data_IF_784880002830
#
_entry.id   IF_784880002830
#
_cell.length_a   1.000
_cell.length_b   1.000
_cell.length_c   1.000
_cell.angle_alpha   90.00
_cell.angle_beta   90.00
_cell.angle_gamma   90.00
#
_symmetry.space_group_name_H-M   'P 1'
#
loop_
_entity.id
_entity.type
_entity.pdbx_description
1 polymer ?
#
# COMPACT_ATOMS: atom_id res chain seq x y z
N UNK A 1 -9.89 -3.01 9.76
CA UNK A 1 -10.26 -1.86 9.14
C UNK A 1 -9.51 -0.54 9.49
N UNK A 2 -8.78 -0.12 8.17
CA UNK A 2 -8.07 1.01 8.29
C UNK A 2 -8.85 2.55 9.08
N UNK A 3 -8.01 3.29 10.05
CA UNK A 3 -8.70 4.58 10.70
C UNK A 3 -8.13 5.54 9.64
N UNK A 4 -7.82 5.84 8.68
CA UNK A 4 -8.21 6.67 8.16
C UNK A 4 -5.73 7.08 7.66
N UNK A 5 -6.12 7.80 6.36
CA UNK A 5 -4.61 8.16 6.35
C UNK A 5 -4.28 9.04 7.32
N UNK A 6 -2.38 8.23 7.40
CA UNK A 6 -1.42 9.55 8.44
C UNK A 6 -1.36 10.61 8.05
N UNK A 7 -2.07 11.56 7.84
CA UNK A 7 -1.74 13.30 7.71
C UNK A 7 -0.48 13.59 8.73
N UNK A 8 -0.66 13.72 10.03
CA UNK A 8 -0.20 13.53 11.30
C UNK A 8 0.12 12.77 12.57
N UNK A 9 1.32 12.89 12.62
CA UNK A 9 1.73 12.42 14.08
C UNK A 9 2.10 13.44 14.95
N UNK A 10 1.18 13.62 16.19
CA UNK A 10 1.32 14.47 16.89
C UNK A 10 1.92 13.83 18.18
N UNK A 11 3.21 14.32 18.53
CA UNK A 11 4.05 13.52 19.31
C UNK A 11 4.40 15.05 20.99
N UNK A 12 3.73 14.47 22.41
CA UNK A 12 4.01 15.56 22.87
C UNK A 12 5.28 15.10 23.66
N UNK A 13 6.57 16.16 23.40
CA UNK A 13 7.82 15.71 24.12
C UNK A 13 7.78 16.63 25.51
N UNK A 14 7.84 16.66 26.84
CA UNK A 14 8.29 17.54 27.82
C UNK A 14 6.75 18.80 27.23
N UNK A 15 5.38 18.33 27.54
CA UNK A 15 4.29 19.04 26.86
C UNK A 15 4.21 19.24 25.84
N UNK A 16 5.19 20.36 25.24
CA UNK A 16 5.16 20.29 23.50
C UNK A 16 5.12 19.28 22.29
N UNK A 17 3.80 19.76 21.57
CA UNK A 17 2.99 19.32 20.52
C UNK A 17 4.13 19.34 19.69
N UNK A 18 4.81 18.33 18.78
CA UNK A 18 5.70 18.28 17.87
C UNK A 18 5.14 17.45 16.58
N UNK A 19 4.49 18.40 15.43
CA UNK A 19 4.17 17.59 14.28
C UNK A 19 5.32 17.06 13.15
N UNK A 20 4.74 15.42 13.34
CA UNK A 20 5.55 15.47 12.18
C UNK A 20 4.96 14.68 11.21
N UNK A 21 5.12 15.61 10.04
CA UNK A 21 4.41 15.35 8.77
C UNK A 21 4.81 14.02 8.03
N UNK A 22 4.23 12.66 7.78
CA UNK A 22 4.35 11.89 7.42
C UNK A 22 3.66 12.00 5.57
N UNK A 23 4.35 12.21 4.78
CA UNK A 23 3.51 12.33 2.94
C UNK A 23 3.09 13.44 3.08
N UNK A 24 3.23 14.33 4.07
CA UNK A 24 2.92 16.12 3.57
C UNK A 24 3.37 16.77 2.18
N UNK A 25 4.72 16.11 1.74
CA UNK A 25 5.55 16.93 0.85
C UNK A 25 5.32 15.92 -0.57
N UNK A 26 4.72 14.47 -0.24
CA UNK A 26 3.97 13.90 -1.57
C UNK A 26 2.50 14.45 -1.96
N UNK A 27 1.59 14.97 -0.90
CA UNK A 27 0.37 15.44 -0.91
C UNK A 27 0.88 16.94 -1.54
N UNK A 28 1.75 17.93 -1.21
CA UNK A 28 2.34 19.17 -0.80
C UNK A 28 2.42 19.31 -2.81
N UNK A 29 3.51 17.91 -3.12
CA UNK A 29 4.08 18.01 -4.82
C UNK A 29 2.59 17.31 -5.74
N UNK A 30 1.28 16.75 -4.98
CA UNK A 30 0.29 16.78 -5.79
C UNK A 30 -0.46 17.88 -5.66
N UNK A 31 -0.62 18.57 -4.67
CA UNK A 31 -1.25 19.89 -4.32
C UNK A 31 -0.87 21.09 -5.37
N UNK A 32 0.83 21.07 -5.64
CA UNK A 32 1.31 21.66 -6.35
C UNK A 32 0.88 21.54 -7.89
N UNK A 33 0.91 19.99 -8.39
CA UNK A 33 0.06 19.55 -9.52
C UNK A 33 -1.54 19.58 -9.67
N UNK A 34 -2.64 19.92 -9.07
CA UNK A 34 -3.75 20.61 -8.45
C UNK A 34 -4.22 18.96 -8.16
N UNK A 35 -4.14 18.48 -6.97
CA UNK A 35 -4.84 17.41 -6.49
C UNK A 35 -5.08 18.40 -4.92
N UNK A 36 -6.61 17.77 -5.20
CA UNK A 36 -7.42 18.97 -4.44
C UNK A 36 -8.37 18.04 -2.99
N UNK A 37 -7.59 17.65 -2.29
CA UNK A 37 -8.32 16.67 -1.36
C UNK A 37 -8.99 17.43 -0.28
N UNK A 38 -10.38 16.86 -0.72
CA UNK A 38 -11.98 17.34 -0.08
C UNK A 38 -11.82 16.84 1.61
N UNK A 39 -11.00 17.17 2.77
CA UNK A 39 -10.66 16.56 3.74
C UNK A 39 -10.27 17.93 4.25
N UNK A 40 -8.97 18.25 3.44
CA UNK A 40 -8.47 19.46 3.71
C UNK A 40 -8.78 20.77 3.15
N UNK A 41 -9.70 20.27 1.97
CA UNK A 41 -10.33 21.42 1.18
C UNK A 41 -11.43 22.00 2.50
N UNK A 42 -12.21 21.44 3.13
CA UNK A 42 -12.86 21.52 4.27
C UNK A 42 -12.43 21.97 5.43
N UNK A 43 -11.52 21.26 5.65
CA UNK A 43 -10.07 21.63 7.05
C UNK A 43 -9.83 23.37 6.67
N UNK A 44 -10.35 23.75 5.44
CA UNK A 44 -9.67 25.45 5.31
C UNK A 44 -8.03 25.42 5.18
N UNK A 45 -7.30 24.72 5.28
CA UNK A 45 -6.05 24.26 5.46
C UNK A 45 -5.31 24.87 4.05
N UNK A 46 -5.80 25.11 2.68
CA UNK A 46 -5.44 24.96 1.51
C UNK A 46 -6.89 25.36 0.65
N UNK A 47 -6.98 26.65 -0.25
CA UNK A 47 -8.26 26.65 -1.04
C UNK A 47 -7.76 26.52 -2.07
N UNK A 48 -8.86 25.45 -2.92
CA UNK A 48 -8.49 24.64 -3.92
C UNK A 48 -9.33 25.13 -5.05
N UNK A 49 -10.68 25.96 -5.04
CA UNK A 49 -11.79 26.35 -5.95
C UNK A 49 -12.39 25.06 -6.09
N UNK A 50 -13.56 25.19 -7.00
CA UNK A 50 -15.10 24.56 -7.33
C UNK A 50 -14.77 23.00 -7.03
N UNK A 51 -13.51 22.20 -7.79
CA UNK A 51 -13.31 21.12 -8.56
C UNK A 51 -13.42 20.45 -7.29
N UNK A 52 -13.35 20.70 -6.15
CA UNK A 52 -12.08 19.55 -5.10
C UNK A 52 -13.10 18.44 -4.75
N UNK A 53 -14.05 18.17 -5.49
CA UNK A 53 -14.67 16.96 -5.40
C UNK A 53 -14.41 15.77 -6.09
N UNK A 54 -13.01 15.85 -6.84
CA UNK A 54 -12.93 14.73 -7.67
C UNK A 54 -11.33 14.05 -7.28
N UNK A 55 -11.51 14.39 -5.91
CA UNK A 55 -10.10 13.94 -5.75
C UNK A 55 -10.14 13.22 -4.12
N UNK A 56 -9.65 11.97 -4.34
CA UNK A 56 -10.01 11.08 -2.88
C UNK A 56 -8.80 10.30 -2.46
N UNK A 57 -8.68 9.79 -0.87
CA UNK A 57 -7.67 9.15 -0.40
C UNK A 57 -8.13 8.15 -0.23
N UNK A 58 -7.40 6.84 -0.54
CA UNK A 58 -7.67 5.58 -0.29
C UNK A 58 -6.81 5.31 0.57
N UNK A 59 -7.26 4.84 2.63
CA UNK A 59 -6.15 4.00 3.28
C UNK A 59 -6.92 2.91 3.06
N UNK A 60 -5.69 2.27 3.64
CA UNK A 60 -5.72 0.61 3.68
C UNK A 60 -5.23 0.04 4.80
N UNK A 61 -5.54 -1.06 5.36
CA UNK A 61 -4.88 -1.75 6.57
C UNK A 61 -3.33 -2.54 5.90
N UNK A 62 -2.35 -1.96 6.08
CA UNK A 62 -1.12 -2.67 5.19
C UNK A 62 -0.67 -3.68 6.09
N UNK A 63 -1.48 -4.15 7.36
CA UNK A 63 -0.99 -5.56 7.94
C UNK A 63 -1.65 -6.29 6.75
N UNK A 64 -2.43 -6.46 5.94
CA UNK A 64 -3.47 -7.67 6.01
C UNK A 64 -3.16 -7.95 4.21
N UNK A 65 -3.54 -8.81 3.62
CA UNK A 65 -3.51 -9.23 2.35
C UNK A 65 -3.40 -8.06 0.96
N UNK A 66 -2.51 -8.00 0.37
CA UNK A 66 -2.87 -6.75 -1.04
C UNK A 66 -4.23 -7.19 -1.73
N UNK A 67 -4.47 -9.00 -2.18
CA UNK A 67 -5.53 -8.96 -2.73
C UNK A 67 -6.79 -8.46 -1.64
N UNK A 68 -6.81 -8.57 -0.27
CA UNK A 68 -7.98 -7.82 0.18
C UNK A 68 -8.21 -6.78 -0.10
N UNK A 69 -6.91 -6.22 -0.28
CA UNK A 69 -7.43 -4.47 -0.09
C UNK A 69 -7.24 -4.23 -1.16
N UNK A 70 -7.21 -5.14 -2.79
CA UNK A 70 -7.77 -4.56 -3.72
C UNK A 70 -8.61 -4.53 -3.83
N UNK A 71 -9.86 -5.60 -3.22
CA UNK A 71 -11.03 -6.03 -3.14
C UNK A 71 -11.72 -4.75 -2.53
N UNK A 72 -11.31 -3.92 -1.33
CA UNK A 72 -11.70 -2.52 -0.60
C UNK A 72 -12.10 -1.69 -1.66
N UNK A 73 -10.29 -1.10 -2.37
CA UNK A 73 -10.45 -0.45 -3.36
C UNK A 73 -10.83 -0.54 -4.56
N UNK A 74 -11.47 -1.53 -5.04
CA UNK A 74 -12.36 -1.59 -5.93
C UNK A 74 -14.07 -1.21 -5.35
N UNK A 75 -14.05 -1.29 -4.17
CA UNK A 75 -15.49 -1.31 -3.68
C UNK A 75 -15.48 0.70 -3.83
N UNK A 76 -14.26 1.33 -3.49
CA UNK A 76 -13.63 2.32 -3.16
C UNK A 76 -13.91 3.33 -4.55
N UNK A 77 -13.46 2.94 -5.49
CA UNK A 77 -13.57 3.58 -6.76
C UNK A 77 -14.62 3.46 -7.40
N UNK A 78 -15.66 2.06 -7.07
CA UNK A 78 -17.09 2.51 -7.60
C UNK A 78 -17.91 3.19 -6.79
N UNK A 79 -17.76 3.51 -5.32
CA UNK A 79 -18.17 4.36 -4.63
C UNK A 79 -18.08 5.73 -5.14
N UNK A 80 -16.92 6.24 -5.16
CA UNK A 80 -16.49 7.45 -5.55
C UNK A 80 -16.71 7.54 -7.27
N UNK A 81 -17.00 6.68 -8.04
CA UNK A 81 -17.31 7.09 -9.82
C UNK A 81 -18.45 7.41 -9.40
N UNK A 82 -19.80 6.56 -8.88
CA UNK A 82 -21.10 7.19 -8.45
C UNK A 82 -21.16 8.53 -7.72
N UNK A 83 -19.69 8.98 -7.28
CA UNK A 83 -20.43 10.31 -6.79
C UNK A 83 -20.38 11.22 -7.29
N UNK A 84 -18.84 10.96 -8.47
CA UNK A 84 -18.23 11.85 -9.15
C UNK A 84 -19.60 12.43 -10.23
N UNK A 85 -19.93 11.22 -10.98
CA UNK A 85 -21.14 11.21 -11.74
C UNK A 85 -22.34 12.05 -11.30
N UNK A 86 -22.88 11.75 -10.50
CA UNK A 86 -23.82 12.51 -9.71
C UNK A 86 -23.52 14.00 -9.71
N UNK A 87 -22.26 14.23 -8.95
CA UNK A 87 -21.77 15.88 -9.31
C UNK A 87 -21.93 16.72 -10.23
N UNK A 88 -21.22 15.84 -11.30
CA UNK A 88 -20.79 16.28 -12.49
C UNK A 88 -22.59 16.68 -13.32
N UNK A 89 -23.26 15.46 -13.20
CA UNK A 89 -25.08 16.11 -13.68
C UNK A 89 -25.28 16.94 -12.87
N UNK A 90 -25.60 17.21 -11.51
CA UNK A 90 -26.32 18.35 -10.44
C UNK A 90 -25.54 19.63 -10.94
N UNK A 91 -23.82 19.54 -11.15
CA UNK A 91 -23.14 20.55 -11.14
C UNK A 91 -23.13 21.21 -13.14
N UNK A 92 -23.21 20.87 -13.74
CA UNK A 92 -22.71 21.07 -15.38
C UNK A 92 -23.89 20.23 -16.31
N UNK A 93 -24.56 19.23 -15.93
CA UNK A 93 -26.07 18.97 -16.20
C UNK A 93 -25.42 17.50 -17.46
N UNK A 94 -24.05 16.98 -17.26
CA UNK A 94 -23.91 15.58 -17.89
C UNK A 94 -23.96 14.57 -17.34
N UNK A 95 -24.94 13.87 -18.09
CA UNK A 95 -25.57 12.77 -17.22
C UNK A 95 -25.24 10.97 -17.28
N UNK A 96 -24.16 11.16 -18.84
CA UNK A 96 -23.65 10.00 -19.31
C UNK A 96 -21.85 10.32 -19.11
N UNK A 97 -20.88 10.20 -18.35
CA UNK A 97 -19.62 9.97 -18.19
C UNK A 97 -19.30 8.86 -17.57
N UNK A 98 -18.15 8.34 -18.25
CA UNK A 98 -17.44 7.45 -18.22
C UNK A 98 -16.69 7.46 -17.22
N UNK A 99 -16.83 8.08 -15.66
CA UNK A 99 -15.78 8.37 -15.11
C UNK A 99 -14.20 7.22 -14.78
N UNK A 100 -13.76 7.75 -14.98
CA UNK A 100 -11.79 6.94 -14.38
C UNK A 100 -10.92 7.65 -13.85
N UNK A 101 -10.25 7.29 -13.11
CA UNK A 101 -9.92 7.66 -11.97
C UNK A 101 -8.05 7.68 -12.33
N UNK A 102 -7.51 8.67 -12.15
CA UNK A 102 -6.12 8.68 -12.16
C UNK A 102 -5.49 8.34 -10.72
N UNK A 103 -4.69 6.98 -10.66
CA UNK A 103 -4.45 6.31 -9.30
C UNK A 103 -2.74 6.69 -8.61
N UNK A 104 -2.35 7.60 -7.91
CA UNK A 104 -1.14 7.97 -7.48
C UNK A 104 -0.87 6.64 -6.03
N UNK A 105 0.46 6.44 -6.57
CA UNK A 105 0.78 5.35 -5.21
C UNK A 105 1.63 5.55 -4.94
N UNK A 106 2.26 5.36 -3.56
CA UNK A 106 3.78 5.09 -2.64
C UNK A 106 3.67 3.54 -2.39
N UNK A 107 5.07 3.35 -2.53
CA UNK A 107 5.53 2.05 -1.53
C UNK A 107 4.37 1.00 -2.20
N UNK A 108 4.02 0.04 -1.27
CA UNK A 108 3.13 -1.53 -1.24
C UNK A 108 2.42 -0.51 -2.00
N UNK A 109 1.63 0.45 -1.64
CA UNK A 109 0.37 0.84 -2.48
C UNK A 109 0.56 0.52 -4.38
N UNK A 110 1.60 0.22 -4.80
CA UNK A 110 1.73 0.56 -6.12
C UNK A 110 1.93 -1.29 -6.93
N UNK A 111 2.37 -1.65 -5.57
CA UNK A 111 2.18 -3.74 -5.60
C UNK A 111 0.23 -4.09 -5.59
N UNK A 112 -0.07 -3.06 -4.87
CA UNK A 112 -1.49 -3.40 -4.55
C UNK A 112 -2.41 -3.00 -6.07
N UNK A 113 -1.59 -1.51 -6.76
CA UNK A 113 -2.81 -1.19 -8.02
C UNK A 113 -2.16 -2.32 -8.83
N UNK A 114 -0.90 -2.70 -8.67
CA UNK A 114 -0.46 -3.33 -10.12
C UNK A 114 -1.38 -4.64 -10.02
N UNK A 115 -1.72 -5.32 -9.00
CA UNK A 115 -2.49 -6.26 -8.31
C UNK A 115 -4.18 -6.21 -9.18
N UNK A 116 -4.43 -5.19 -8.36
CA UNK A 116 -5.91 -4.31 -9.13
C UNK A 116 -6.31 -4.22 -10.60
N UNK A 117 -4.91 -3.44 -11.39
CA UNK A 117 -5.24 -3.16 -12.40
C UNK A 117 -5.29 -4.51 -13.68
N UNK A 118 -4.43 -6.01 -12.58
CA UNK A 118 -4.03 -6.88 -13.81
C UNK A 118 -5.62 -7.60 -13.54
N UNK A 119 -6.32 -7.60 -12.27
CA UNK A 119 -7.08 -8.66 -11.77
C UNK A 119 -8.54 -8.34 -11.33
N UNK A 120 -8.33 -7.00 -11.22
CA UNK A 120 -9.67 -5.84 -10.09
C UNK A 120 -9.58 -6.59 -8.28
N UNK A 121 -10.78 -7.18 -8.51
CA UNK A 121 -11.05 -7.30 -7.32
C UNK A 121 -11.26 -9.20 -6.55
N UNK A 122 -10.82 -9.36 -7.92
CA UNK A 122 -10.50 -11.24 -8.03
C UNK A 122 -10.11 -11.94 -6.85
N UNK A 123 -10.08 -12.99 -6.78
CA UNK A 123 -9.05 -13.35 -5.67
C UNK A 123 -8.15 -14.52 -5.73
N UNK A 124 -7.20 -14.99 -5.62
CA UNK A 124 -6.21 -15.79 -6.39
C UNK A 124 -7.22 -17.22 -6.05
N UNK A 125 -6.64 -18.23 -7.20
CA UNK A 125 -7.29 -19.71 -7.22
C UNK A 125 -6.64 -20.50 -5.95
N UNK A 126 -7.02 -21.17 -5.64
CA UNK A 126 -6.90 -21.59 -4.40
C UNK A 126 -5.77 -22.86 -4.50
N UNK A 127 -5.51 -23.61 -6.18
CA UNK A 127 -4.93 -24.52 -6.35
C UNK A 127 -3.64 -24.16 -6.66
N UNK A 128 -2.51 -23.06 -6.20
CA UNK A 128 -1.57 -22.41 -6.45
C UNK A 128 -0.94 -21.92 -7.76
N UNK A 129 -1.90 -22.09 -8.89
CA UNK A 129 -1.76 -21.74 -10.46
C UNK A 129 -1.71 -20.13 -10.38
N UNK A 130 -1.00 -19.64 -11.30
CA UNK A 130 -0.54 -18.35 -11.49
C UNK A 130 -1.61 -17.85 -12.29
N UNK A 131 -2.51 -17.28 -11.83
CA UNK A 131 -3.82 -16.29 -12.90
C UNK A 131 -3.53 -15.53 -14.15
N UNK A 132 -4.17 -15.99 -14.72
CA UNK A 132 -3.92 -14.99 -16.56
C UNK A 132 -4.86 -13.75 -15.84
N UNK A 133 -3.91 -12.56 -16.40
CA UNK A 133 -4.24 -10.91 -16.14
C UNK A 133 -5.43 -10.98 -17.36
N UNK A 134 -6.44 -10.42 -16.46
CA UNK A 134 -7.87 -10.18 -16.81
C UNK A 134 -8.20 -8.62 -17.27
N UNK A 135 -7.03 -8.15 -16.88
CA UNK A 135 -7.01 -6.34 -17.40
C UNK A 135 -8.62 -5.85 -16.42
N UNK A 136 -9.05 -6.14 -15.27
CA UNK A 136 -10.70 -6.12 -15.02
C UNK A 136 -10.24 -4.81 -14.35
N UNK A 137 -9.40 -4.42 -13.46
CA UNK A 137 -9.27 -3.17 -12.98
C UNK A 137 -9.28 -1.83 -13.71
N UNK A 138 -8.38 -2.33 -14.72
CA UNK A 138 -8.24 -0.97 -15.95
C UNK A 138 -8.89 -0.26 -16.47
N UNK A 139 -10.01 -0.78 -16.25
CA UNK A 139 -11.45 -0.39 -16.90
C UNK A 139 -11.98 0.80 -16.30
N UNK A 140 -11.37 0.97 -14.68
CA UNK A 140 -11.73 2.37 -13.98
C UNK A 140 -10.77 3.20 -13.89
N UNK A 141 -9.63 2.71 -14.04
CA UNK A 141 -8.59 3.59 -14.15
C UNK A 141 -8.14 4.59 -15.70
N UNK A 142 -7.86 5.40 -15.67
CA UNK A 142 -7.00 5.88 -16.57
C UNK A 142 -5.66 6.10 -16.76
N UNK A 143 -4.89 6.50 -15.70
CA UNK A 143 -3.62 6.33 -15.25
C UNK A 143 -3.06 6.15 -14.10
N UNK A 144 -1.66 5.20 -14.29
CA UNK A 144 -1.12 4.66 -12.87
C UNK A 144 0.05 4.98 -12.52
N UNK A 145 0.44 6.62 -11.39
CA UNK A 145 1.56 6.77 -10.90
C UNK A 145 1.97 6.04 -10.06
N UNK A 146 3.29 5.20 -10.01
CA UNK A 146 3.95 4.33 -9.15
C UNK A 146 4.88 4.82 -9.03
N UNK A 147 4.57 5.62 -7.19
CA UNK A 147 6.21 6.12 -6.69
C UNK A 147 7.10 5.26 -5.77
N UNK A 148 7.81 4.91 -6.35
CA UNK A 148 8.43 4.07 -4.85
C UNK A 148 8.22 2.46 -4.99
N UNK A 149 7.60 1.77 -6.01
CA UNK A 149 7.29 0.46 -5.56
C UNK A 149 7.98 -0.65 -5.61
N UNK A 150 7.86 -1.39 -4.75
CA UNK A 150 9.07 -2.63 -4.54
C UNK A 150 9.00 -3.40 -4.99
N UNK A 151 8.64 -3.44 -6.89
CA UNK A 151 8.26 -4.04 -7.89
C UNK A 151 9.13 -5.85 -7.87
N UNK A 152 10.29 -5.89 -7.58
CA UNK A 152 11.42 -6.71 -7.13
C UNK A 152 11.21 -7.54 -5.72
N UNK A 153 10.02 -6.75 -5.11
CA UNK A 153 10.54 -7.09 -3.71
C UNK A 153 11.43 -6.24 -2.71
N UNK A 154 11.75 -6.72 -1.62
CA UNK A 154 12.54 -5.77 -0.78
C UNK A 154 13.46 -6.51 0.46
N UNK A 155 15.04 -6.87 0.29
CA UNK A 155 15.55 -7.35 1.49
C UNK A 155 15.33 -6.74 2.71
N UNK A 156 14.41 -5.30 2.61
CA UNK A 156 14.46 -4.79 4.19
C UNK A 156 13.33 -5.39 5.12
N UNK A 157 12.18 -5.97 4.05
CA UNK A 157 11.39 -6.89 4.28
C UNK A 157 11.78 -7.90 5.39
N UNK A 158 12.98 -8.67 4.74
CA UNK A 158 13.72 -10.04 5.19
C UNK A 158 13.94 -9.71 6.83
N UNK A 159 15.16 -8.71 6.67
CA UNK A 159 15.38 -7.90 7.77
C UNK A 159 14.55 -7.44 8.49
N UNK A 160 13.14 -7.15 8.80
CA UNK A 160 12.55 -6.65 9.56
C UNK A 160 11.90 -7.70 10.35
N UNK A 161 11.52 -8.60 9.68
CA UNK A 161 10.71 -9.89 9.62
C UNK A 161 11.26 -10.84 10.72
N UNK A 162 12.90 -10.80 10.54
CA UNK A 162 14.07 -11.35 11.42
C UNK A 162 14.13 -10.67 12.72
N UNK A 163 14.55 -9.17 12.35
CA UNK A 163 15.32 -8.41 13.50
C UNK A 163 14.14 -7.46 14.59
N UNK A 164 13.07 -7.18 13.40
CA UNK A 164 12.10 -6.55 13.87
C UNK A 164 12.41 -5.00 13.49
N UNK A 165 11.41 -3.97 13.75
CA UNK A 165 11.04 -2.38 13.28
C UNK A 165 11.17 -1.69 14.09
N UNK A 166 11.99 -0.50 14.35
CA UNK A 166 11.63 0.83 14.78
C UNK A 166 11.40 2.09 13.46
N UNK A 167 9.65 1.97 13.54
CA UNK A 167 9.73 3.34 12.19
C UNK A 167 9.91 4.32 12.36
N UNK A 168 9.64 5.49 14.06
CA UNK A 168 10.41 6.23 14.54
C UNK A 168 11.12 6.50 15.99
N UNK A 169 11.61 7.46 16.11
CA UNK A 169 12.64 7.50 17.29
C UNK A 169 11.56 7.54 18.68
N UNK A 170 10.67 7.92 17.92
CA UNK A 170 9.56 7.89 19.68
C UNK A 170 8.25 6.72 19.42
N UNK A 171 8.36 5.99 18.09
CA UNK A 171 7.44 5.33 18.01
C UNK A 171 7.84 3.64 18.83
N UNK A 172 6.95 2.63 19.41
CA UNK A 172 7.56 1.41 19.82
C UNK A 172 7.93 0.43 18.71
N UNK A 173 8.98 -0.18 19.22
CA UNK A 173 9.47 -1.74 17.81
C UNK A 173 8.49 -2.22 18.10
N UNK A 174 8.02 -2.34 16.66
CA UNK A 174 7.18 -3.78 16.17
C UNK A 174 8.41 -4.81 16.30
N UNK A 175 8.18 -5.69 17.50
CA UNK A 175 8.94 -7.33 17.21
C UNK A 175 8.60 -7.95 15.96
N UNK A 176 9.38 -8.92 15.66
CA UNK A 176 9.31 -10.23 14.54
C UNK A 176 8.46 -10.68 14.38
N UNK A 177 8.31 -11.37 15.82
CA UNK A 177 7.03 -11.94 16.28
C UNK A 177 5.39 -11.25 15.89
N UNK A 178 5.41 -9.85 16.15
CA UNK A 178 4.08 -9.21 15.48
C UNK A 178 4.10 -8.82 14.11
N UNK A 179 5.00 -8.72 13.68
CA UNK A 179 5.31 -8.67 11.92
C UNK A 179 5.24 -9.99 11.37
N UNK A 180 6.12 -11.20 11.92
CA UNK A 180 5.48 -12.48 11.23
C UNK A 180 4.15 -12.39 11.25
N UNK A 181 3.16 -11.91 11.63
CA UNK A 181 1.42 -12.15 11.79
C UNK A 181 0.76 -11.31 10.90
N UNK A 182 1.25 -10.67 9.81
CA UNK A 182 1.33 -9.67 8.72
C UNK A 182 1.51 -9.86 7.49
N UNK A 183 0.72 -10.30 7.33
CA UNK A 183 0.84 -11.47 5.84
C UNK A 183 0.95 -10.14 4.41
N UNK A 184 1.06 -8.65 4.41
CA UNK A 184 1.63 -7.96 3.53
C UNK A 184 3.24 -7.74 3.66
N UNK A 185 4.08 -7.90 4.94
CA UNK A 185 5.34 -8.16 4.91
C UNK A 185 5.54 -9.22 4.17
N UNK A 186 5.06 -10.65 3.97
CA UNK A 186 5.39 -11.49 3.12
C UNK A 186 5.43 -10.80 1.51
N UNK A 187 4.31 -10.51 1.11
CA UNK A 187 4.04 -9.92 -0.24
C UNK A 187 5.20 -8.72 -0.42
N UNK A 188 5.95 -8.23 0.34
CA UNK A 188 7.16 -7.63 0.39
C UNK A 188 8.44 -8.25 0.23
N UNK A 189 8.75 -9.29 0.04
CA UNK A 189 9.67 -10.75 -0.22
C UNK A 189 10.40 -10.39 -1.19
N UNK A 190 11.63 -10.58 -1.55
CA UNK A 190 11.91 -10.88 -3.00
C UNK A 190 11.74 -11.75 -3.41
N UNK A 191 11.71 -12.34 -4.69
CA UNK A 191 11.30 -13.32 -5.41
C UNK A 191 12.59 -14.08 -6.01
N UNK A 192 12.53 -15.44 -5.45
CA UNK A 192 14.00 -16.10 -6.16
C UNK A 192 14.65 -15.99 -6.98
N UNK A 193 13.65 -15.95 -8.26
CA UNK A 193 13.89 -15.58 -9.52
C UNK A 193 14.97 -14.60 -9.75
N UNK A 194 14.66 -13.14 -8.73
CA UNK A 194 15.90 -12.67 -8.59
C UNK A 194 17.33 -12.38 -7.76
N UNK A 195 17.50 -13.42 -7.29
CA UNK A 195 18.70 -14.11 -7.49
C UNK A 195 18.99 -13.48 -5.48
N UNK A 196 18.29 -12.73 -4.86
CA UNK A 196 18.61 -11.10 -3.84
C UNK A 196 19.09 -11.72 -2.22
N UNK A 197 18.86 -13.17 -2.22
CA UNK A 197 19.33 -14.01 -0.75
C UNK A 197 20.55 -15.36 -1.30
N UNK A 198 21.58 -15.51 -1.49
CA UNK A 198 22.51 -16.13 -1.28
C UNK A 198 23.36 -16.72 0.32
N UNK A 199 23.91 -17.93 -0.10
CA UNK A 199 24.61 -18.49 0.92
C UNK A 199 26.01 -17.71 0.93
N UNK A 200 26.60 -17.16 1.95
CA UNK A 200 27.72 -16.55 2.38
C UNK A 200 29.05 -17.58 2.42
N UNK A 201 28.70 -18.62 2.10
CA UNK A 201 29.60 -19.90 2.12
C UNK A 201 29.85 -20.16 0.87
N UNK A 202 28.84 -20.38 0.31
CA UNK A 202 28.84 -20.15 -1.59
C UNK A 202 27.86 -18.88 -2.46
N UNK A 203 28.39 -17.86 -2.78
CA UNK A 203 27.43 -17.29 -3.40
C UNK A 203 26.60 -17.47 -4.41
N UNK A 204 27.21 -18.37 -5.29
CA UNK A 204 26.47 -18.77 -6.34
C UNK A 204 24.90 -19.87 -6.42
N UNK A 205 24.82 -20.07 -4.52
CA UNK A 205 23.81 -20.92 -4.60
C UNK A 205 22.97 -19.87 -4.13
N UNK A 206 21.96 -19.74 -4.62
CA UNK A 206 20.45 -18.67 -4.44
C UNK A 206 19.54 -19.20 -3.53
N UNK A 207 19.21 -18.57 -3.04
CA UNK A 207 17.61 -19.07 -2.10
C UNK A 207 16.32 -19.07 -3.13
N UNK A 208 15.87 -19.84 -3.63
CA UNK A 208 14.68 -20.41 -4.85
C UNK A 208 13.61 -19.87 -4.24
N UNK A 209 13.49 -20.12 -2.91
CA UNK A 209 12.31 -19.97 -2.68
C UNK A 209 11.99 -19.57 -0.99
N UNK A 210 11.70 -18.21 -1.07
CA UNK A 210 12.38 -17.57 0.54
C UNK A 210 10.70 -17.98 1.32
N UNK A 211 9.94 -18.02 1.07
CA UNK A 211 8.66 -18.57 1.07
C UNK A 211 8.20 -19.81 1.97
N UNK A 212 9.65 -20.89 1.31
CA UNK A 212 9.41 -22.20 2.17
C UNK A 212 9.57 -22.05 3.38
N UNK A 213 8.12 -22.63 3.99
CA UNK A 213 8.45 -22.97 5.93
C UNK A 213 10.29 -23.77 6.16
N UNK A 214 10.03 -24.73 5.57
CA UNK A 214 11.39 -25.34 6.06
C UNK A 214 12.67 -24.40 6.30
N UNK A 215 12.91 -23.06 5.46
CA UNK A 215 14.05 -22.35 5.28
C UNK A 215 13.79 -22.04 6.88
N UNK A 216 12.61 -21.29 6.83
CA UNK A 216 12.39 -20.25 8.29
C UNK A 216 12.93 -20.69 9.67
N UNK A 217 11.88 -22.20 9.51
CA UNK A 217 12.54 -23.27 10.66
C UNK A 217 14.20 -23.76 10.83
N UNK A 218 15.03 -23.83 9.44
CA UNK A 218 16.06 -24.11 9.58
C UNK A 218 16.95 -23.07 10.38
N UNK A 219 17.01 -21.92 9.70
CA UNK A 219 17.47 -20.39 9.98
C UNK A 219 16.91 -19.65 11.31
N UNK A 220 15.79 -20.26 11.84
CA UNK A 220 15.11 -19.81 12.81
C UNK A 220 15.26 -18.40 12.76
N UNK A 221 14.63 -18.12 11.39
CA UNK A 221 13.94 -16.73 11.04
C UNK A 221 12.28 -16.76 11.81
N UNK A 222 12.08 -15.15 11.98
CA UNK A 222 10.42 -14.53 12.15
C UNK A 222 9.39 -15.51 13.09
N UNK A 223 8.78 -16.25 12.91
CA UNK A 223 7.77 -16.61 14.08
C UNK A 223 8.88 -18.16 14.41
N UNK A 224 9.35 -18.68 13.53
CA UNK A 224 10.29 -19.88 13.52
C UNK A 224 11.47 -19.47 14.42
N UNK A 225 11.68 -18.56 14.99
CA UNK A 225 12.40 -18.03 16.03
C UNK A 225 12.43 -18.55 17.49
N UNK A 226 12.95 -19.46 18.31
CA UNK A 226 12.85 -20.09 19.75
C UNK A 226 13.08 -18.67 20.56
N UNK A 227 13.30 -17.15 20.36
CA UNK A 227 13.50 -16.19 21.18
C UNK A 227 11.69 -15.75 21.28
N UNK A 228 10.58 -16.41 20.30
CA UNK A 228 9.49 -15.85 20.40
C UNK A 228 8.31 -16.32 21.05
N UNK A 229 9.19 -17.55 21.34
CA UNK A 229 8.03 -18.42 22.56
C UNK A 229 7.84 -18.09 23.99
#
# INVERSE_FOLDING_TARGET
MSDGALDRLKVKVASLPIEIGAYVHVMEALGIGGYRDEELGRSGAIDYGEEHFTCFQFDYDWRRDNVENARLLHEFIQEKRVYVQTERAKRYGVKESDVKFDLVTHSMGGLLVRYYLRYGSAELPADEQTPEPTWMGAQYVERAILVGPPNAGSVSALVQLVQGRKFGPTLPRYEPGLLGTMPAIYQLLPRGRHGALVDVGNPERQVEDILSPGLWEDMGWGLAASAQD
#
